data_IF_079531550430
#
_entry.id   IF_079531550430
#
_cell.length_a   1.000
_cell.length_b   1.000
_cell.length_c   1.000
_cell.angle_alpha   90.00
_cell.angle_beta   90.00
_cell.angle_gamma   90.00
#
_symmetry.space_group_name_H-M   'P 1'
#
loop_
_entity.id
_entity.type
_entity.pdbx_description
1 polymer ?
#
# COMPACT_ATOMS: atom_id res chain seq x y z
N UNK A 1 17.20 -9.98 -59.40
CA UNK A 1 15.27 -9.63 -59.03
C UNK A 1 15.22 -9.72 -57.15
N UNK A 2 15.07 -8.32 -56.86
CA UNK A 2 14.38 -8.15 -55.61
C UNK A 2 12.92 -8.03 -55.88
N UNK A 3 12.85 -8.61 -54.41
CA UNK A 3 11.29 -9.04 -53.58
C UNK A 3 10.66 -8.08 -53.11
N UNK A 4 9.77 -7.39 -53.23
CA UNK A 4 9.03 -6.35 -52.90
C UNK A 4 7.99 -6.80 -51.97
N UNK A 5 8.85 -6.89 -50.67
CA UNK A 5 7.53 -6.73 -49.37
C UNK A 5 6.61 -5.99 -49.45
N UNK A 6 5.42 -6.36 -49.48
CA UNK A 6 4.19 -5.47 -49.69
C UNK A 6 4.04 -4.83 -48.03
N UNK A 7 3.80 -4.01 -47.40
CA UNK A 7 3.70 -3.06 -46.09
C UNK A 7 2.37 -3.66 -45.99
N UNK A 8 2.36 -4.75 -44.92
CA UNK A 8 0.93 -4.97 -43.94
C UNK A 8 0.23 -2.91 -43.92
N UNK A 9 -1.40 -2.86 -44.04
CA UNK A 9 -1.80 -2.30 -43.06
C UNK A 9 -2.27 -2.12 -42.03
N UNK A 10 -2.08 -1.51 -41.47
CA UNK A 10 -2.68 -1.28 -39.85
C UNK A 10 -3.96 -2.01 -39.69
N UNK A 11 -4.30 -2.84 -38.86
CA UNK A 11 -5.59 -2.85 -38.32
C UNK A 11 -6.54 -1.86 -38.07
N UNK A 12 -7.77 -1.80 -38.29
CA UNK A 12 -8.36 -1.05 -38.36
C UNK A 12 -8.51 -0.86 -36.25
N UNK A 13 -8.59 0.76 -36.28
CA UNK A 13 -8.84 0.93 -34.91
C UNK A 13 -10.29 0.31 -34.57
N UNK A 14 -10.42 -0.79 -33.71
CA UNK A 14 -11.61 -0.71 -33.51
C UNK A 14 -12.39 0.34 -32.29
N UNK A 15 -12.93 1.29 -33.18
CA UNK A 15 -13.97 2.04 -32.27
C UNK A 15 -14.99 1.14 -31.61
N UNK A 16 -15.38 1.13 -30.08
CA UNK A 16 -15.83 0.68 -29.60
C UNK A 16 -17.54 1.73 -30.10
N UNK A 17 -18.16 0.75 -31.15
CA UNK A 17 -19.70 1.10 -31.56
C UNK A 17 -20.19 1.30 -29.65
N UNK A 18 -20.81 2.45 -29.11
CA UNK A 18 -21.57 2.54 -28.23
C UNK A 18 -22.68 2.07 -28.33
N UNK A 19 -23.09 0.76 -27.78
CA UNK A 19 -24.02 -0.10 -28.22
C UNK A 19 -25.53 0.78 -27.80
N UNK A 20 -26.15 1.32 -28.86
CA UNK A 20 -27.29 2.07 -28.44
C UNK A 20 -27.86 2.22 -27.50
N UNK A 21 -28.07 3.29 -27.47
CA UNK A 21 -28.02 3.73 -25.11
C UNK A 21 -29.51 3.40 -25.07
N UNK A 22 -29.85 2.06 -25.23
CA UNK A 22 -30.94 1.59 -25.12
C UNK A 22 -30.70 0.62 -23.94
N UNK A 23 -29.54 -0.14 -23.95
CA UNK A 23 -29.02 -0.96 -22.82
C UNK A 23 -29.33 -0.09 -21.59
N UNK A 24 -29.58 -1.04 -20.67
CA UNK A 24 -29.59 -0.17 -19.11
C UNK A 24 -28.14 0.07 -18.79
N UNK A 25 -27.32 -0.61 -19.02
CA UNK A 25 -25.86 -0.72 -18.78
C UNK A 25 -25.53 0.88 -18.77
N UNK A 26 -25.53 1.09 -20.30
CA UNK A 26 -25.36 2.25 -20.96
C UNK A 26 -25.64 3.21 -20.33
N UNK A 27 -27.18 3.30 -20.21
CA UNK A 27 -27.89 4.13 -19.24
C UNK A 27 -27.31 4.50 -17.96
N UNK A 28 -26.71 3.21 -17.36
CA UNK A 28 -26.01 3.90 -16.05
C UNK A 28 -25.00 4.82 -16.08
N UNK A 29 -23.94 4.14 -17.20
CA UNK A 29 -22.51 5.05 -17.69
C UNK A 29 -23.27 6.29 -17.79
N UNK A 30 -23.97 6.84 -19.08
CA UNK A 30 -24.59 8.07 -19.43
C UNK A 30 -25.41 9.06 -17.68
N UNK A 31 -25.90 8.18 -16.70
CA UNK A 31 -26.18 9.26 -15.62
C UNK A 31 -25.34 9.21 -14.61
N UNK A 32 -24.13 8.21 -14.07
CA UNK A 32 -22.55 8.15 -13.68
C UNK A 32 -21.89 9.75 -14.29
N UNK A 33 -21.69 9.79 -15.35
CA UNK A 33 -21.04 10.77 -15.96
C UNK A 33 -22.06 12.06 -15.83
N UNK A 34 -23.07 12.01 -15.71
CA UNK A 34 -24.40 13.44 -15.64
C UNK A 34 -24.30 13.52 -13.56
N UNK A 35 -24.14 12.66 -12.87
CA UNK A 35 -23.52 12.89 -11.87
C UNK A 35 -22.40 13.30 -11.44
N UNK A 36 -21.21 13.07 -11.99
CA UNK A 36 -20.10 13.39 -12.10
C UNK A 36 -20.20 14.99 -12.45
N UNK A 37 -19.92 15.46 -13.55
CA UNK A 37 -20.48 17.11 -14.29
C UNK A 37 -21.13 17.75 -12.73
N UNK A 38 -21.78 17.61 -12.34
CA UNK A 38 -22.57 18.04 -11.12
C UNK A 38 -21.96 18.06 -9.49
N UNK A 39 -20.62 17.10 -9.44
CA UNK A 39 -20.77 16.58 -8.02
C UNK A 39 -21.63 16.84 -6.79
N UNK A 40 -23.13 17.17 -7.12
CA UNK A 40 -23.89 17.71 -6.52
C UNK A 40 -24.99 16.50 -5.69
N UNK A 41 -25.07 15.86 -4.91
CA UNK A 41 -26.52 15.29 -4.42
C UNK A 41 -28.08 15.56 -5.94
N UNK A 42 -28.42 14.24 -6.62
CA UNK A 42 -29.40 14.47 -7.80
C UNK A 42 -30.21 13.84 -7.26
N UNK A 43 -31.51 13.73 -7.39
CA UNK A 43 -32.68 13.34 -7.21
C UNK A 43 -32.64 12.11 -8.10
N UNK A 44 -33.21 10.95 -8.29
CA UNK A 44 -33.69 9.51 -8.98
C UNK A 44 -34.33 10.67 -10.45
N UNK A 45 -34.96 11.88 -9.64
CA UNK A 45 -36.43 11.90 -10.72
C UNK A 45 -35.63 12.67 -11.98
N UNK A 46 -34.97 13.66 -11.49
CA UNK A 46 -34.28 14.53 -12.66
C UNK A 46 -33.16 13.61 -13.38
N UNK A 47 -32.24 12.69 -12.56
CA UNK A 47 -31.38 12.26 -13.49
C UNK A 47 -32.36 11.17 -14.53
N UNK A 48 -33.87 10.58 -14.07
CA UNK A 48 -34.92 10.02 -14.79
C UNK A 48 -34.81 10.92 -16.55
N UNK A 49 -34.84 12.09 -16.05
CA UNK A 49 -35.67 13.25 -16.66
C UNK A 49 -34.30 13.31 -17.80
N UNK A 50 -33.24 13.48 -17.53
CA UNK A 50 -31.82 14.26 -18.15
C UNK A 50 -31.82 12.87 -19.01
N UNK A 51 -31.73 11.28 -19.16
CA UNK A 51 -31.69 10.24 -19.39
C UNK A 51 -32.60 10.71 -20.49
N UNK A 52 -33.62 11.19 -20.75
CA UNK A 52 -35.09 11.28 -21.47
C UNK A 52 -34.85 9.68 -22.55
N UNK A 53 -35.08 8.88 -21.55
CA UNK A 53 -35.68 7.17 -21.55
C UNK A 53 -37.02 7.23 -22.58
N UNK A 54 -37.00 6.76 -23.64
CA UNK A 54 -38.39 6.59 -24.45
C UNK A 54 -39.45 5.71 -23.65
N UNK A 55 -40.46 6.03 -24.14
CA UNK A 55 -42.11 5.33 -23.01
C UNK A 55 -41.87 4.09 -23.21
N UNK A 56 -41.46 3.33 -24.29
CA UNK A 56 -41.12 1.73 -23.93
C UNK A 56 -40.29 1.09 -22.97
N UNK A 57 -39.36 1.89 -22.33
CA UNK A 57 -38.54 1.37 -22.06
C UNK A 57 -38.33 2.04 -20.44
N UNK A 58 -39.89 2.86 -20.35
CA UNK A 58 -39.92 2.93 -18.64
C UNK A 58 -39.89 2.22 -17.69
N UNK A 59 -40.07 0.84 -18.27
CA UNK A 59 -39.90 -0.53 -17.46
C UNK A 59 -39.06 -1.07 -17.01
N UNK A 60 -37.75 -0.30 -17.20
CA UNK A 60 -36.71 -0.60 -17.11
C UNK A 60 -35.77 0.61 -15.88
N UNK A 61 -37.07 1.63 -15.05
CA UNK A 61 -37.33 2.13 -14.10
C UNK A 61 -36.62 1.70 -13.15
N UNK A 62 -37.49 0.66 -12.29
CA UNK A 62 -36.97 -0.06 -10.88
C UNK A 62 -35.47 -0.50 -11.38
N UNK A 63 -35.60 -1.13 -13.13
CA UNK A 63 -33.76 -1.46 -12.72
C UNK A 63 -32.61 -0.85 -12.77
N UNK A 64 -32.75 0.07 -13.61
CA UNK A 64 -32.02 1.55 -13.56
C UNK A 64 -31.91 2.21 -12.05
N UNK A 65 -32.94 1.94 -11.24
CA UNK A 65 -32.38 2.28 -9.77
C UNK A 65 -31.76 1.52 -9.20
N UNK A 66 -32.45 -0.31 -9.37
CA UNK A 66 -30.94 -0.96 -8.47
C UNK A 66 -29.81 -0.89 -9.01
N UNK A 67 -29.49 -0.82 -10.17
CA UNK A 67 -28.15 -0.75 -10.54
C UNK A 67 -27.19 0.34 -10.28
N UNK A 68 -27.71 2.08 -10.31
CA UNK A 68 -27.14 2.55 -9.66
C UNK A 68 -26.88 2.14 -8.16
N UNK A 69 -27.92 1.72 -7.39
CA UNK A 69 -27.67 1.53 -6.06
C UNK A 69 -26.63 0.55 -5.73
N UNK A 70 -26.32 0.02 -6.64
CA UNK A 70 -24.94 -1.02 -6.85
C UNK A 70 -23.88 -0.56 -7.30
N UNK A 71 -23.92 0.20 -8.11
CA UNK A 71 -22.86 0.49 -8.45
C UNK A 71 -21.73 1.40 -7.49
N UNK A 72 -20.16 1.37 -7.59
CA UNK A 72 -19.29 1.28 -6.60
C UNK A 72 -18.84 2.73 -6.42
N UNK A 73 -19.33 3.51 -7.86
CA UNK A 73 -18.35 4.98 -8.03
C UNK A 73 -20.07 5.93 -7.79
N UNK A 74 -21.05 5.53 -7.26
CA UNK A 74 -22.69 6.05 -6.77
C UNK A 74 -22.62 5.79 -5.40
N UNK A 75 -22.80 7.14 -4.94
CA UNK A 75 -23.17 7.11 -3.55
C UNK A 75 -24.60 7.20 -3.39
N UNK A 76 -25.35 6.13 -2.70
CA UNK A 76 -27.23 6.43 -2.55
C UNK A 76 -27.42 6.96 -1.22
N UNK A 77 -27.75 8.41 -1.20
CA UNK A 77 -28.40 8.75 0.44
C UNK A 77 -30.11 8.56 0.18
N UNK A 78 -30.65 7.88 1.10
CA UNK A 78 -31.71 7.68 1.54
C UNK A 78 -32.32 8.20 2.09
N UNK A 79 -33.55 9.33 1.69
CA UNK A 79 -34.01 10.10 2.64
C UNK A 79 -34.66 9.49 3.33
N UNK A 80 -34.53 9.71 4.92
CA UNK A 80 -35.42 8.79 5.91
C UNK A 80 -36.77 9.02 5.95
N UNK A 81 -37.40 9.65 5.20
CA UNK A 81 -39.52 10.28 5.23
C UNK A 81 -39.73 10.42 3.98
N UNK A 82 -39.77 9.23 2.93
CA UNK A 82 -40.72 9.32 2.04
C UNK A 82 -39.73 10.34 0.95
N UNK A 83 -38.81 10.75 1.03
CA UNK A 83 -38.12 11.50 -0.52
C UNK A 83 -37.67 10.41 -1.03
N UNK A 84 -37.43 11.32 -2.13
CA UNK A 84 -36.57 11.00 -3.62
C UNK A 84 -35.61 10.31 -3.25
N UNK A 85 -35.00 8.68 -4.09
CA UNK A 85 -33.36 8.80 -3.56
C UNK A 85 -32.47 9.57 -4.19
N UNK A 86 -31.33 9.97 -3.37
CA UNK A 86 -30.58 11.18 -3.75
C UNK A 86 -29.57 10.25 -4.34
N UNK A 87 -28.66 10.60 -5.74
CA UNK A 87 -27.66 9.62 -5.89
C UNK A 87 -26.49 10.86 -6.00
N UNK A 88 -25.33 10.11 -5.44
CA UNK A 88 -24.07 11.33 -5.69
C UNK A 88 -22.89 10.50 -6.16
N UNK A 89 -21.71 11.17 -7.19
CA UNK A 89 -20.93 10.65 -7.48
C UNK A 89 -19.92 10.30 -6.65
N UNK A 90 -19.57 9.25 -6.13
CA UNK A 90 -18.35 8.45 -5.40
C UNK A 90 -16.95 8.34 -5.76
N UNK A 91 -16.15 9.30 -6.08
CA UNK A 91 -15.06 8.75 -6.05
C UNK A 91 -13.90 7.77 -5.85
N UNK A 92 -12.82 7.17 -6.80
CA UNK A 92 -12.65 6.45 -5.67
C UNK A 92 -11.34 6.44 -4.44
N UNK A 93 -11.11 7.88 -4.52
CA UNK A 93 -10.51 8.93 -2.95
C UNK A 93 -11.49 9.74 -3.56
N UNK A 94 -12.52 10.43 -2.21
CA UNK A 94 -12.89 11.40 -1.89
C UNK A 94 -11.76 12.69 -1.24
N UNK A 95 -10.93 12.63 -1.91
CA UNK A 95 -9.96 14.15 -1.84
C UNK A 95 -10.16 15.16 -2.81
N UNK A 96 -10.54 16.31 -2.33
CA UNK A 96 -11.19 17.28 -3.34
C UNK A 96 -9.81 18.62 -3.00
N UNK A 97 -9.53 18.95 -1.86
CA UNK A 97 -7.89 19.41 -1.94
C UNK A 97 -6.93 18.56 -1.52
N UNK A 98 -5.88 19.23 -1.59
CA UNK A 98 -4.66 19.31 -1.21
C UNK A 98 -4.63 18.82 0.09
N UNK A 99 -4.70 19.21 0.87
CA UNK A 99 -4.45 18.84 2.64
C UNK A 99 -5.22 17.42 2.34
N UNK A 100 -6.35 17.20 2.29
CA UNK A 100 -7.25 15.94 2.28
C UNK A 100 -6.25 15.14 1.70
N UNK A 101 -5.46 15.16 0.13
CA UNK A 101 -4.85 14.12 -0.17
C UNK A 101 -3.37 13.84 0.31
N UNK A 102 -2.89 14.95 1.56
CA UNK A 102 -2.03 14.68 2.30
C UNK A 102 -2.54 13.95 3.52
N UNK A 103 -3.50 13.97 4.51
CA UNK A 103 -3.92 13.12 5.55
C UNK A 103 -4.41 12.51 4.62
N UNK A 104 -5.30 11.80 3.76
CA UNK A 104 -5.35 10.67 2.95
C UNK A 104 -4.49 9.56 3.06
N UNK A 105 -3.25 10.28 2.64
CA UNK A 105 -2.10 9.14 2.28
C UNK A 105 -1.44 9.02 3.70
N UNK A 106 -1.35 9.81 4.69
CA UNK A 106 -0.84 9.69 5.73
C UNK A 106 -1.74 8.58 6.77
N UNK A 107 -2.85 8.80 6.39
CA UNK A 107 -4.04 7.80 7.09
C UNK A 107 -4.03 6.16 6.61
N UNK A 108 -3.06 6.25 5.31
CA UNK A 108 -2.75 4.88 4.98
C UNK A 108 -1.98 3.64 5.40
N UNK A 109 -2.33 2.60 6.04
CA UNK A 109 -1.79 2.10 6.85
C UNK A 109 -0.30 1.18 5.69
N UNK A 110 -0.79 1.05 4.43
CA UNK A 110 0.22 0.74 3.14
C UNK A 110 0.27 1.91 2.80
N UNK A 111 2.10 2.07 3.03
CA UNK A 111 2.69 3.05 1.38
C UNK A 111 2.34 2.99 0.18
N UNK A 112 0.67 2.68 -0.45
CA UNK A 112 0.42 2.34 -1.47
C UNK A 112 0.65 3.49 -2.20
N UNK A 113 1.33 4.37 -3.44
CA UNK A 113 0.73 5.30 -3.86
C UNK A 113 -0.58 5.22 -4.98
N UNK A 114 -0.65 6.46 -5.14
CA UNK A 114 -2.61 6.92 -5.91
C UNK A 114 -1.97 7.42 -7.27
N UNK A 115 -2.78 6.99 -8.50
CA UNK A 115 -2.80 7.43 -9.66
C UNK A 115 -3.23 8.60 -9.84
N UNK A 116 -2.84 9.60 -10.59
CA UNK A 116 -3.36 11.01 -10.58
C UNK A 116 -4.60 10.97 -11.71
N UNK A 117 -4.38 9.74 -12.32
CA UNK A 117 -5.72 9.96 -13.36
C UNK A 117 -7.61 8.94 -12.30
N UNK A 118 -7.03 8.64 -11.20
CA UNK A 118 -7.77 8.62 -10.39
C UNK A 118 -8.31 9.99 -9.66
N UNK A 119 -7.49 10.14 -9.37
CA UNK A 119 -7.42 11.68 -8.69
C UNK A 119 -8.28 12.84 -9.46
N UNK A 120 -8.19 12.71 -10.72
CA UNK A 120 -8.53 13.60 -11.92
C UNK A 120 -10.13 13.12 -12.16
N UNK A 121 -10.91 12.02 -11.36
CA UNK A 121 -12.37 11.50 -11.88
C UNK A 121 -12.92 12.02 -10.73
N UNK A 122 -12.29 12.35 -9.79
CA UNK A 122 -13.22 13.25 -8.52
C UNK A 122 -12.62 14.86 -8.40
N UNK A 123 -11.57 15.16 -9.18
CA UNK A 123 -11.13 16.12 -8.71
C UNK A 123 -10.12 17.05 -10.34
N UNK A 124 -11.23 17.86 -9.94
CA UNK A 124 -10.59 18.20 -11.57
C UNK A 124 -9.34 19.31 -11.45
N UNK A 125 -8.94 19.49 -10.94
CA UNK A 125 -7.51 20.81 -10.45
C UNK A 125 -6.75 19.58 -9.73
N UNK A 126 -6.56 18.20 -9.51
CA UNK A 126 -5.69 17.46 -8.87
C UNK A 126 -4.56 17.85 -9.58
N UNK A 127 -4.50 17.84 -10.53
CA UNK A 127 -2.79 17.76 -11.71
C UNK A 127 -2.11 19.38 -10.97
N UNK A 128 -2.96 20.71 -10.80
CA UNK A 128 -2.29 21.80 -10.41
C UNK A 128 -1.62 21.57 -9.26
N UNK A 129 -2.54 21.37 -8.32
CA UNK A 129 -2.27 21.08 -6.86
C UNK A 129 -1.35 20.43 -6.91
N UNK A 130 -1.69 19.27 -7.16
CA UNK A 130 -0.41 18.37 -6.92
C UNK A 130 1.03 18.77 -6.88
N UNK A 131 1.24 19.85 -8.71
CA UNK A 131 2.30 20.05 -9.01
C UNK A 131 2.99 21.67 -8.08
N UNK A 132 2.11 21.59 -7.69
CA UNK A 132 1.97 23.15 -6.17
C UNK A 132 2.58 22.37 -5.08
N UNK A 133 2.14 20.74 -4.52
CA UNK A 133 2.49 20.20 -3.50
C UNK A 133 3.65 19.83 -3.78
N UNK A 134 3.92 19.45 -5.34
CA UNK A 134 5.78 18.56 -5.53
C UNK A 134 6.63 19.49 -5.64
N UNK A 135 6.48 21.11 -5.39
CA UNK A 135 7.38 22.34 -5.46
C UNK A 135 7.67 22.73 -3.72
N UNK A 136 6.49 22.34 -3.13
CA UNK A 136 6.66 22.18 -1.70
C UNK A 136 7.49 21.06 -1.22
N UNK A 137 7.80 19.63 -1.50
CA UNK A 137 8.32 18.65 -1.37
C UNK A 137 7.53 17.93 -0.60
N UNK A 138 6.05 18.28 -0.18
CA UNK A 138 5.24 17.56 0.24
C UNK A 138 4.59 16.32 0.01
N UNK A 139 4.85 16.18 -1.33
CA UNK A 139 4.48 15.01 -2.33
C UNK A 139 5.46 14.46 -3.00
N UNK A 140 5.55 13.52 -3.12
CA UNK A 140 6.60 13.00 -3.88
C UNK A 140 6.02 12.18 -5.47
N UNK A 141 6.23 12.81 -6.95
CA UNK A 141 5.41 12.55 -7.94
C UNK A 141 6.29 12.04 -8.76
N UNK A 142 5.29 10.70 -9.55
CA UNK A 142 6.54 9.87 -10.67
C UNK A 142 6.11 10.64 -11.88
N UNK A 143 6.79 11.37 -12.88
CA UNK A 143 6.10 11.31 -13.94
C UNK A 143 6.34 10.98 -15.12
N UNK A 144 5.73 10.94 -16.11
CA UNK A 144 5.56 9.51 -17.37
C UNK A 144 6.80 10.59 -18.11
N UNK A 145 7.82 9.45 -18.46
CA UNK A 145 9.19 9.87 -19.59
C UNK A 145 8.66 10.92 -20.58
N UNK A 146 7.91 10.04 -21.25
CA UNK A 146 7.09 10.69 -22.64
C UNK A 146 6.73 12.04 -22.42
N UNK A 147 5.50 12.22 -21.56
CA UNK A 147 4.49 13.42 -21.59
C UNK A 147 4.71 14.59 -20.14
N UNK A 148 5.57 14.23 -18.94
CA UNK A 148 6.50 14.55 -18.35
C UNK A 148 4.82 14.61 -17.34
N UNK A 149 4.08 13.99 -17.17
CA UNK A 149 2.45 14.10 -16.84
C UNK A 149 2.42 12.86 -15.61
N UNK A 150 2.15 13.56 -14.22
CA UNK A 150 2.04 13.19 -13.21
C UNK A 150 1.80 11.87 -13.16
N UNK A 151 1.93 11.11 -12.97
CA UNK A 151 1.37 9.14 -13.10
C UNK A 151 0.77 8.60 -11.87
N UNK A 152 2.05 8.86 -10.49
CA UNK A 152 1.39 8.32 -9.66
C UNK A 152 1.94 9.44 -8.03
N UNK A 153 1.21 9.49 -7.33
CA UNK A 153 1.75 10.46 -5.87
C UNK A 153 1.81 9.69 -4.50
N UNK A 154 2.79 10.00 -4.11
CA UNK A 154 3.22 9.20 -2.77
C UNK A 154 3.35 10.60 -1.69
N UNK A 155 3.07 9.81 -0.29
CA UNK A 155 3.77 10.63 0.55
C UNK A 155 4.74 11.16 0.66
N UNK A 156 5.59 12.52 0.84
CA UNK A 156 6.84 12.39 1.03
C UNK A 156 7.15 13.14 2.85
N UNK A 157 7.80 12.53 3.32
CA UNK A 157 8.32 13.20 4.56
C UNK A 157 9.59 14.14 4.40
N UNK A 158 9.15 15.44 4.55
CA UNK A 158 9.90 16.43 4.52
C UNK A 158 11.44 16.93 5.70
N UNK A 159 10.56 16.22 7.06
CA UNK A 159 12.07 15.75 8.10
C UNK A 159 13.07 14.84 7.20
N UNK A 160 12.98 14.23 6.19
CA UNK A 160 13.96 13.41 5.74
C UNK A 160 14.95 13.97 4.53
N UNK A 161 14.06 14.81 4.23
CA UNK A 161 14.97 15.68 3.13
C UNK A 161 15.91 16.22 2.92
N UNK A 162 16.83 15.98 2.74
CA UNK A 162 18.37 16.16 2.14
C UNK A 162 18.98 16.89 1.10
N UNK A 163 19.07 18.12 0.89
CA UNK A 163 19.62 18.66 -0.37
C UNK A 163 21.00 18.42 -0.22
N UNK A 164 21.50 17.90 -1.76
CA UNK A 164 22.87 16.88 -2.27
C UNK A 164 22.59 17.60 -2.92
N UNK A 165 24.33 18.34 -3.28
CA UNK A 165 24.60 18.79 -4.78
C UNK A 165 24.67 17.79 -5.62
N UNK A 166 24.69 18.56 -6.93
CA UNK A 166 24.58 17.57 -8.20
C UNK A 166 26.06 17.10 -8.58
N UNK A 167 27.13 17.59 -8.05
CA UNK A 167 28.50 17.23 -8.22
C UNK A 167 28.29 15.84 -7.19
N UNK A 168 28.06 16.08 -6.23
CA UNK A 168 28.50 14.51 -5.36
C UNK A 168 27.05 13.79 -5.93
N UNK A 169 26.06 13.82 -6.11
CA UNK A 169 25.02 12.64 -6.69
C UNK A 169 26.24 12.40 -8.10
N UNK A 170 26.86 13.03 -8.77
CA UNK A 170 27.35 12.63 -9.87
C UNK A 170 28.69 11.75 -9.92
N UNK A 171 29.22 12.30 -8.83
CA UNK A 171 30.38 11.12 -8.07
C UNK A 171 29.76 10.00 -7.20
N UNK A 172 28.99 10.00 -6.62
CA UNK A 172 28.19 8.76 -6.12
C UNK A 172 28.08 8.00 -7.13
N UNK A 173 27.29 7.82 -8.30
CA UNK A 173 26.88 7.51 -9.08
C UNK A 173 27.26 6.91 -10.03
N UNK A 174 28.68 7.52 -10.63
CA UNK A 174 30.01 7.28 -10.92
C UNK A 174 31.08 6.15 -10.36
N UNK A 175 31.13 6.22 -8.89
CA UNK A 175 31.82 5.06 -8.18
C UNK A 175 31.34 3.93 -8.44
N UNK A 176 31.90 3.10 -9.21
CA UNK A 176 32.19 1.54 -9.54
C UNK A 176 32.54 0.73 -8.42
N UNK A 177 31.86 0.43 -7.85
CA UNK A 177 31.70 -0.74 -6.68
C UNK A 177 32.10 -2.10 -7.58
N UNK A 178 33.17 -2.91 -6.49
CA UNK A 178 33.69 -4.03 -7.08
C UNK A 178 32.80 -5.03 -7.24
N UNK A 179 32.28 -5.54 -8.66
CA UNK A 179 31.37 -6.48 -8.54
C UNK A 179 31.92 -7.86 -7.25
N UNK A 180 33.35 -8.56 -7.13
CA UNK A 180 33.28 -9.01 -6.11
C UNK A 180 32.83 -8.81 -4.81
N UNK A 181 32.45 -9.31 -3.87
CA UNK A 181 32.00 -9.42 -2.52
C UNK A 181 33.45 -9.67 -1.54
N UNK A 182 34.55 -10.32 -2.16
CA UNK A 182 35.96 -10.57 -1.48
C UNK A 182 36.71 -9.68 -1.34
N UNK A 183 36.34 -8.62 -3.06
CA UNK A 183 37.56 -7.53 -3.26
C UNK A 183 36.85 -6.28 -2.11
N UNK A 184 35.88 -6.38 -2.40
CA UNK A 184 34.81 -5.36 -1.50
C UNK A 184 35.07 -5.47 0.56
N UNK A 185 35.38 -6.81 0.60
CA UNK A 185 35.96 -7.23 2.22
C UNK A 185 37.18 -6.12 1.90
N UNK A 186 38.07 -6.86 1.02
CA UNK A 186 40.00 -6.49 1.59
C UNK A 186 39.54 -4.95 1.10
N UNK A 187 38.93 -4.31 0.28
CA UNK A 187 39.17 -2.92 0.16
C UNK A 187 38.41 -2.48 1.56
N UNK A 188 37.34 -2.50 2.58
CA UNK A 188 36.77 -2.25 3.69
C UNK A 188 37.71 -2.68 4.97
N UNK A 189 38.07 -3.36 4.66
CA UNK A 189 39.54 -3.69 5.80
C UNK A 189 40.95 -2.56 5.52
N UNK A 190 41.54 -2.76 4.59
CA UNK A 190 42.15 -1.82 4.41
C UNK A 190 42.03 -0.13 4.71
N UNK A 191 40.75 -0.34 4.67
CA UNK A 191 40.14 1.69 4.67
C UNK A 191 39.96 1.43 6.20
N UNK A 192 40.20 0.48 7.20
CA UNK A 192 39.87 0.27 8.59
C UNK A 192 38.30 0.33 9.09
N UNK A 193 37.70 -0.05 7.83
CA UNK A 193 35.90 -0.24 8.46
C UNK A 193 35.51 -1.74 8.36
N UNK A 194 35.23 -1.76 9.67
CA UNK A 194 34.94 -3.55 10.14
C UNK A 194 33.15 -3.86 8.94
N UNK A 195 33.28 -5.09 7.94
CA UNK A 195 32.87 -5.29 7.09
C UNK A 195 31.23 -6.07 7.81
N UNK A 196 30.20 -5.80 7.83
CA UNK A 196 29.01 -6.21 7.95
C UNK A 196 28.65 -7.94 7.77
N UNK A 197 29.76 -8.68 6.83
CA UNK A 197 29.41 -9.35 6.74
C UNK A 197 30.45 -10.26 7.87
N UNK A 198 30.77 -9.55 9.36
CA UNK A 198 31.69 -10.58 10.16
C UNK A 198 30.88 -11.16 10.83
N UNK A 199 30.88 -12.48 10.78
CA UNK A 199 30.26 -13.31 11.47
C UNK A 199 30.36 -13.20 12.85
N UNK A 200 29.08 -12.41 13.59
CA UNK A 200 29.30 -12.37 15.20
C UNK A 200 29.52 -13.86 15.56
N UNK A 201 30.55 -14.51 16.06
CA UNK A 201 30.98 -15.65 16.36
C UNK A 201 29.57 -15.52 18.00
N UNK A 202 28.55 -15.89 17.72
CA UNK A 202 28.00 -16.20 18.39
C UNK A 202 28.81 -16.41 19.49
N UNK A 203 29.32 -15.75 20.90
CA UNK A 203 30.20 -16.79 22.14
C UNK A 203 28.83 -17.30 22.35
N UNK A 204 29.13 -18.70 21.93
CA UNK A 204 28.06 -20.16 22.62
C UNK A 204 28.51 -20.06 24.28
N UNK A 205 28.02 -19.12 24.87
CA UNK A 205 27.72 -19.45 26.24
C UNK A 205 27.31 -20.39 26.64
N UNK A 206 27.68 -21.86 26.82
CA UNK A 206 27.88 -22.76 26.93
C UNK A 206 26.24 -22.87 28.07
N UNK A 207 25.56 -24.03 28.17
CA UNK A 207 24.65 -24.01 29.35
C UNK A 207 25.21 -24.35 30.49
N UNK A 208 24.96 -22.88 31.31
CA UNK A 208 25.13 -23.21 32.55
C UNK A 208 24.74 -24.25 33.64
N UNK A 209 25.46 -25.58 34.05
CA UNK A 209 24.80 -26.57 34.32
C UNK A 209 24.30 -25.81 35.78
N UNK A 210 23.35 -25.41 36.07
CA UNK A 210 22.51 -25.05 37.77
C UNK A 210 22.83 -26.39 38.22
N UNK A 211 23.64 -26.65 39.17
CA UNK A 211 24.09 -27.59 40.29
C UNK A 211 22.93 -27.50 41.14
N UNK A 212 22.02 -28.81 40.55
CA UNK A 212 20.64 -29.12 41.53
C UNK A 212 20.91 -29.53 43.25
N UNK A 213 20.69 -28.71 43.86
CA UNK A 213 21.21 -29.09 45.26
C UNK A 213 20.23 -30.47 45.55
N UNK A 214 21.24 -31.17 46.22
CA UNK A 214 20.48 -32.59 46.71
C UNK A 214 19.88 -31.78 48.05
N UNK A 215 18.27 -32.43 48.01
CA UNK A 215 17.77 -32.20 49.76
C UNK A 215 18.33 -33.05 50.61
N UNK A 216 19.01 -33.20 51.35
CA UNK A 216 19.19 -34.23 52.87
C UNK A 216 18.05 -34.42 52.96
N UNK A 217 17.27 -35.34 52.68
CA UNK A 217 16.08 -36.10 53.51
C UNK A 217 16.45 -36.31 54.81
N UNK A 218 16.37 -35.78 55.78
CA UNK A 218 16.82 -36.37 57.12
C UNK A 218 16.34 -37.55 57.53
N UNK A 219 17.37 -38.57 58.05
CA UNK A 219 17.07 -39.82 58.35
C UNK A 219 16.09 -40.16 59.21
N UNK A 220 15.30 -41.20 58.85
CA UNK A 220 14.50 -41.45 59.80
C UNK A 220 14.95 -42.01 61.24
N UNK A 221 13.90 -41.62 62.26
CA UNK A 221 14.37 -41.90 63.60
C UNK A 221 14.96 -42.91 63.74
N UNK A 222 16.27 -43.08 63.94
CA UNK A 222 16.65 -44.35 64.71
C UNK A 222 16.55 -44.82 66.25
N UNK A 223 16.01 -45.87 66.25
CA UNK A 223 15.12 -46.59 67.60
C UNK A 223 16.00 -46.94 68.85
N UNK A 224 16.96 -47.65 68.12
CA UNK A 224 18.19 -48.23 68.65
C UNK A 224 19.59 -47.56 69.14
N UNK A 225 19.19 -46.62 70.11
CA UNK A 225 20.64 -45.53 70.50
C UNK A 225 21.47 -46.41 71.57
N UNK A 226 20.69 -48.06 72.36
CA UNK A 226 21.46 -48.30 73.32
C UNK A 226 22.42 -49.23 72.61
N UNK A 227 22.10 -49.30 71.38
CA UNK A 227 23.69 -50.16 71.04
C UNK A 227 24.44 -49.79 70.03
N UNK A 228 24.89 -48.40 69.96
CA UNK A 228 25.91 -47.83 69.59
C UNK A 228 27.29 -47.95 69.99
N UNK A 229 26.99 -48.05 71.24
CA UNK A 229 28.14 -48.28 72.61
C UNK A 229 28.89 -50.14 72.16
N UNK A 230 28.25 -51.06 72.07
CA UNK A 230 28.48 -52.25 71.55
C UNK A 230 29.41 -52.53 70.50
N UNK A 231 28.91 -51.80 69.39
CA UNK A 231 29.39 -51.69 68.25
C UNK A 231 31.29 -51.27 67.47
N UNK A 232 31.41 -50.71 68.82
CA UNK A 232 32.62 -50.44 68.23
C UNK A 232 33.66 -51.05 68.55
N UNK A 233 34.60 -51.73 67.64
CA UNK A 233 35.41 -52.56 67.40
C UNK A 233 36.96 -51.72 67.56
N UNK A 234 37.23 -52.78 68.59
CA UNK A 234 38.81 -52.04 69.08
C UNK A 234 40.11 -52.60 68.69
N UNK A 235 39.49 -53.51 67.39
CA UNK A 235 40.45 -54.42 67.05
C UNK A 235 41.81 -53.70 66.35
N UNK A 236 41.88 -52.58 66.59
CA UNK A 236 43.07 -51.68 65.34
C UNK A 236 43.92 -51.49 66.38
N UNK A 237 44.79 -51.65 67.50
CA UNK A 237 45.39 -51.09 67.81
C UNK A 237 46.60 -52.35 68.46
N UNK A 238 47.38 -53.03 67.62
CA UNK A 238 48.29 -53.50 67.60
C UNK A 238 49.62 -52.67 66.41
#
# INVERSE_FOLDING_TARGET
MATLKRKMGDPPIMVHEVSSGREIMTQVVYAIDYLKDKDKPIAFGDIWQYLSIPQDQQRHRPALLKALMSHPKVEHMPTKQGGQHMFRFKPMHNVRNGDELVAYLQGQKTAQGISVKELKDGWSDATQVIEGLEKKGTLLVTHNKKDNTPKMVWLNDTSLGMKVDDDFKLFWTNLRLPTNDGDIRSELERAGLTPTSQVKETIKLGPQKKEKRRINRKAGRSTNTHMNGILKDYSFKK
#
